data_IF_417490426595
#
_entry.id   IF_417490426595
#
_cell.length_a   1.000
_cell.length_b   1.000
_cell.length_c   1.000
_cell.angle_alpha   90.00
_cell.angle_beta   90.00
_cell.angle_gamma   90.00
#
_symmetry.space_group_name_H-M   'P 1'
#
loop_
_entity.id
_entity.type
_entity.pdbx_description
1 polymer ?
#
# COMPACT_ATOMS: atom_id res chain seq x y z
N UNK A 1 -45.07 39.91 17.67
CA UNK A 1 -44.95 38.89 17.13
C UNK A 1 -43.77 38.59 17.76
N UNK A 2 -44.20 37.15 17.90
CA UNK A 2 -42.83 36.38 18.05
C UNK A 2 -41.95 35.27 17.54
N UNK A 3 -40.67 35.83 17.13
CA UNK A 3 -40.27 34.89 15.96
C UNK A 3 -39.40 33.35 16.79
N UNK A 4 -40.12 32.63 16.49
CA UNK A 4 -40.01 30.87 17.10
C UNK A 4 -38.33 31.19 16.44
N UNK A 5 -37.48 31.26 17.24
CA UNK A 5 -35.83 30.37 17.11
C UNK A 5 -36.44 28.64 16.77
N UNK A 6 -36.37 28.41 16.15
CA UNK A 6 -36.22 26.91 15.48
C UNK A 6 -34.65 26.84 16.23
N UNK A 7 -34.22 25.20 17.03
CA UNK A 7 -33.38 24.80 17.64
C UNK A 7 -32.86 23.85 17.02
N UNK A 8 -31.93 23.69 15.94
CA UNK A 8 -31.24 23.15 14.76
C UNK A 8 -30.89 21.64 15.73
N UNK A 9 -32.10 20.28 15.28
CA UNK A 9 -31.55 18.85 16.16
C UNK A 9 -30.22 19.03 15.50
N UNK A 10 -29.61 18.96 16.31
CA UNK A 10 -27.68 18.65 16.25
C UNK A 10 -27.60 16.89 15.91
N UNK A 11 -27.48 16.96 14.52
CA UNK A 11 -26.92 15.54 13.48
C UNK A 11 -26.16 14.60 14.97
N UNK A 12 -26.66 13.77 15.48
CA UNK A 12 -26.06 12.60 15.90
C UNK A 12 -24.90 12.24 15.46
N UNK A 13 -24.04 12.16 16.23
CA UNK A 13 -22.70 11.59 15.49
C UNK A 13 -22.95 10.25 14.99
N UNK A 14 -22.48 9.64 13.94
CA UNK A 14 -23.14 8.32 13.79
C UNK A 14 -21.64 7.95 14.22
N UNK A 15 -22.59 7.28 15.36
CA UNK A 15 -21.87 5.60 16.25
C UNK A 15 -21.38 4.81 15.35
N UNK A 16 -20.97 4.71 13.91
CA UNK A 16 -19.99 3.86 13.21
C UNK A 16 -19.16 3.09 13.90
N UNK A 17 -19.39 2.46 14.61
CA UNK A 17 -18.23 0.89 15.10
C UNK A 17 -18.15 0.54 13.73
N UNK A 18 -16.81 0.46 13.22
CA UNK A 18 -16.02 0.02 12.18
C UNK A 18 -16.62 -1.55 12.25
N UNK A 19 -17.58 -2.36 11.63
CA UNK A 19 -18.07 -3.70 11.27
C UNK A 19 -16.63 -3.83 11.26
N UNK A 20 -15.96 -4.80 12.02
CA UNK A 20 -14.42 -5.34 11.50
C UNK A 20 -15.14 -6.57 10.64
N UNK A 21 -14.17 -6.79 9.56
CA UNK A 21 -14.37 -7.39 8.59
C UNK A 21 -13.67 -8.66 8.80
N UNK A 22 -12.98 -8.68 9.71
CA UNK A 22 -11.56 -10.01 10.12
C UNK A 22 -11.79 -9.65 11.66
N UNK A 23 -11.94 -11.16 12.05
CA UNK A 23 -11.33 -11.52 13.23
C UNK A 23 -11.27 -12.56 13.42
N UNK A 24 -9.57 -11.99 14.32
CA UNK A 24 -8.47 -13.23 14.24
C UNK A 24 -8.08 -13.04 15.95
N UNK A 25 -7.64 -14.03 16.30
CA UNK A 25 -7.20 -14.56 18.19
C UNK A 25 -6.14 -13.12 18.53
N UNK A 26 -5.79 -12.27 17.58
CA UNK A 26 -4.90 -11.38 18.12
C UNK A 26 -5.68 -9.84 18.60
N UNK A 27 -6.62 -9.83 17.84
CA UNK A 27 -7.68 -8.60 17.74
C UNK A 27 -8.73 -8.86 19.40
N UNK A 28 -9.02 -10.34 19.14
CA UNK A 28 -10.02 -10.71 19.77
C UNK A 28 -9.23 -10.56 21.27
N UNK A 29 -8.02 -11.08 21.84
CA UNK A 29 -7.06 -10.52 22.82
C UNK A 29 -6.68 -9.50 23.28
N UNK A 30 -6.77 -8.41 22.22
CA UNK A 30 -6.92 -6.91 22.29
C UNK A 30 -7.84 -6.28 22.75
N UNK A 31 -8.85 -6.97 21.84
CA UNK A 31 -10.46 -6.17 22.74
C UNK A 31 -10.55 -6.25 23.94
N UNK A 32 -10.30 -7.92 24.29
CA UNK A 32 -10.71 -8.01 26.02
C UNK A 32 -9.58 -7.57 26.62
N UNK A 33 -8.68 -7.38 26.37
CA UNK A 33 -7.50 -6.57 27.51
C UNK A 33 -7.89 -4.54 27.35
N UNK A 34 -8.48 -4.20 26.31
CA UNK A 34 -8.93 -2.77 26.06
C UNK A 34 -9.92 -2.76 27.08
N UNK A 35 -10.89 -4.02 26.66
CA UNK A 35 -12.45 -3.67 27.93
C UNK A 35 -11.89 -3.76 29.69
N UNK A 36 -11.03 -4.71 29.85
CA UNK A 36 -9.90 -4.94 31.18
C UNK A 36 -9.58 -3.56 31.49
N UNK A 37 -8.88 -3.01 31.21
CA UNK A 37 -8.24 -1.39 30.94
C UNK A 37 -9.45 -0.23 30.81
N UNK A 38 -10.25 -0.39 30.06
CA UNK A 38 -11.44 0.51 30.09
C UNK A 38 -12.33 0.47 31.54
N UNK A 39 -12.41 -0.72 32.52
CA UNK A 39 -12.64 -1.16 33.39
C UNK A 39 -12.14 -0.62 35.14
N UNK A 40 -10.72 -0.72 34.42
CA UNK A 40 -9.90 -0.26 35.82
C UNK A 40 -9.88 0.99 35.36
N UNK A 41 -9.92 1.98 34.30
CA UNK A 41 -10.34 3.43 34.22
C UNK A 41 -11.19 4.08 34.71
N UNK A 42 -12.23 3.18 34.70
CA UNK A 42 -13.42 3.71 35.15
C UNK A 42 -13.45 3.60 36.70
N UNK A 43 -13.14 2.71 37.50
CA UNK A 43 -12.79 1.95 38.28
C UNK A 43 -11.71 3.68 39.48
N UNK A 44 -11.24 3.95 38.51
CA UNK A 44 -10.29 4.98 39.19
C UNK A 44 -10.94 6.42 38.91
N UNK A 45 -11.96 6.73 38.81
CA UNK A 45 -12.81 7.74 38.75
C UNK A 45 -12.54 8.87 37.51
N UNK A 46 -11.92 7.75 36.18
CA UNK A 46 -12.21 8.27 34.87
C UNK A 46 -11.48 9.58 34.73
N UNK A 47 -10.16 9.82 35.36
CA UNK A 47 -9.65 10.79 35.31
C UNK A 47 -9.02 11.14 33.65
N UNK A 48 -9.02 12.29 33.11
CA UNK A 48 -8.78 12.46 31.74
C UNK A 48 -7.15 13.09 32.20
N UNK A 49 -5.95 13.04 32.91
CA UNK A 49 -5.11 13.64 33.32
C UNK A 49 -3.76 12.67 32.70
N UNK A 50 -2.98 13.77 31.58
CA UNK A 50 -1.95 12.84 30.88
C UNK A 50 -0.69 12.20 31.87
N UNK A 51 -0.59 12.46 33.27
CA UNK A 51 0.44 11.75 34.54
C UNK A 51 -0.70 10.41 34.85
N UNK A 52 -1.78 10.16 34.79
CA UNK A 52 -2.73 9.49 35.37
C UNK A 52 -1.69 8.03 34.76
N UNK A 53 -1.33 7.07 35.32
CA UNK A 53 -1.42 5.79 34.96
C UNK A 53 -2.21 5.05 33.64
N UNK A 54 -3.54 4.97 34.15
CA UNK A 54 -4.71 3.89 33.76
C UNK A 54 -4.94 4.91 32.62
N UNK A 55 -5.33 6.55 32.38
CA UNK A 55 -5.54 6.38 31.27
C UNK A 55 -4.36 6.86 30.10
N UNK A 56 -3.21 6.45 30.71
CA UNK A 56 -2.14 6.33 29.92
C UNK A 56 -2.53 4.74 29.28
N UNK A 57 -2.23 3.89 30.12
CA UNK A 57 -2.45 2.43 29.49
C UNK A 57 -3.79 2.18 28.89
N UNK A 58 -4.95 3.28 28.79
CA UNK A 58 -6.12 2.81 27.70
C UNK A 58 -5.62 3.54 26.36
N UNK A 59 -5.41 4.82 26.45
CA UNK A 59 -4.88 5.12 25.31
C UNK A 59 -3.48 3.73 24.40
N UNK A 60 -2.74 3.69 25.39
CA UNK A 60 -2.11 2.81 24.41
C UNK A 60 -2.43 1.55 24.00
N UNK A 61 -3.63 0.76 24.60
CA UNK A 61 -4.63 -0.35 24.34
C UNK A 61 -5.07 0.05 23.23
N UNK A 62 -5.78 1.12 23.62
CA UNK A 62 -6.66 1.82 22.20
C UNK A 62 -5.94 2.08 20.82
N UNK A 63 -4.81 2.53 21.07
CA UNK A 63 -3.88 2.92 19.94
C UNK A 63 -3.62 1.18 19.30
N UNK A 64 -2.98 0.09 20.13
CA UNK A 64 -2.52 -1.22 19.89
C UNK A 64 -4.19 -1.79 19.36
N UNK A 65 -4.94 -1.72 19.80
CA UNK A 65 -5.94 -2.37 19.21
C UNK A 65 -6.21 -1.81 17.70
N UNK A 66 -6.21 -0.45 17.67
CA UNK A 66 -6.38 0.29 16.15
C UNK A 66 -5.34 -0.69 15.20
N UNK A 67 -4.22 -0.66 15.65
CA UNK A 67 -2.88 -1.04 15.11
C UNK A 67 -3.74 -2.26 14.58
N UNK A 68 -3.35 -3.19 14.98
CA UNK A 68 -3.66 -4.98 14.93
C UNK A 68 -5.22 -5.04 13.92
N UNK A 69 -5.97 -4.13 13.93
CA UNK A 69 -7.48 -4.19 12.82
C UNK A 69 -6.73 -3.51 11.74
N UNK A 70 -5.84 -2.47 12.01
CA UNK A 70 -5.18 -1.98 10.60
C UNK A 70 -4.72 -3.15 9.45
N UNK A 71 -3.40 -3.39 10.45
CA UNK A 71 -2.39 -5.00 9.71
C UNK A 71 -3.07 -5.77 9.43
N UNK A 72 -4.37 -6.49 10.42
CA UNK A 72 -5.20 -7.48 9.82
C UNK A 72 -5.78 -7.08 8.21
N UNK A 73 -6.82 -6.01 8.14
CA UNK A 73 -7.06 -5.13 7.04
C UNK A 73 -5.88 -5.18 6.07
N UNK A 74 -4.41 -4.78 6.24
CA UNK A 74 -4.03 -4.62 4.95
C UNK A 74 -3.45 -5.86 4.54
N UNK A 75 -3.38 -7.01 5.71
CA UNK A 75 -2.45 -8.81 5.35
C UNK A 75 -3.76 -9.04 4.34
N UNK A 76 -5.35 -8.97 4.65
CA UNK A 76 -6.34 -9.74 3.94
C UNK A 76 -6.75 -8.97 2.55
N UNK A 77 -6.20 -7.66 2.40
CA UNK A 77 -6.10 -7.05 1.07
C UNK A 77 -4.56 -7.69 0.13
N UNK A 78 -3.58 -7.93 0.70
CA UNK A 78 -2.87 -8.49 0.07
C UNK A 78 -3.20 -10.08 -0.18
N UNK A 79 -3.71 -10.67 0.58
CA UNK A 79 -4.02 -12.09 0.50
C UNK A 79 -4.83 -11.94 -0.93
N UNK A 80 -6.17 -11.34 -0.73
CA UNK A 80 -7.36 -10.96 -1.85
C UNK A 80 -6.59 -10.47 -3.54
N UNK A 81 -5.70 -10.24 -3.41
CA UNK A 81 -4.56 -9.04 -4.47
C UNK A 81 -3.64 -10.63 -4.78
N UNK A 82 -2.94 -11.51 -3.97
CA UNK A 82 -2.21 -12.31 -4.34
C UNK A 82 -3.27 -13.34 -5.05
N UNK A 83 -4.73 -13.92 -4.48
CA UNK A 83 -5.57 -14.65 -5.29
C UNK A 83 -6.22 -14.41 -6.37
N UNK A 84 -5.78 -13.02 -6.57
CA UNK A 84 -6.43 -12.76 -8.03
C UNK A 84 -5.35 -12.71 -9.04
N UNK A 85 -4.20 -12.18 -8.53
CA UNK A 85 -3.01 -12.84 -9.66
C UNK A 85 -2.79 -13.98 -9.70
N UNK A 86 -2.85 -15.06 -8.48
CA UNK A 86 -2.90 -16.84 -8.97
C UNK A 86 -4.10 -17.10 -9.95
N UNK A 87 -5.29 -16.70 -9.60
CA UNK A 87 -6.63 -16.87 -10.50
C UNK A 87 -6.38 -16.29 -11.91
N UNK A 88 -5.15 -15.47 -12.09
CA UNK A 88 -5.41 -15.00 -13.34
C UNK A 88 -5.24 -15.96 -14.86
N UNK A 89 -4.46 -16.99 -14.55
CA UNK A 89 -4.18 -17.92 -15.31
C UNK A 89 -5.02 -19.04 -15.97
N UNK A 90 -5.16 -19.40 -14.34
CA UNK A 90 -5.92 -20.92 -14.30
C UNK A 90 -7.89 -20.87 -14.16
N UNK A 91 -8.16 -19.49 -13.51
CA UNK A 91 -9.86 -19.55 -13.59
C UNK A 91 -10.45 -18.07 -14.11
N UNK A 92 -10.65 -17.81 -14.88
CA UNK A 92 -11.48 -16.73 -15.51
C UNK A 92 -13.02 -16.19 -14.29
N UNK A 93 -13.12 -17.14 -14.42
CA UNK A 93 -14.63 -16.81 -13.45
C UNK A 93 -14.26 -16.48 -11.83
N UNK A 94 -13.56 -17.10 -11.34
CA UNK A 94 -13.08 -16.61 -9.97
C UNK A 94 -12.18 -15.32 -10.38
N UNK A 95 -11.55 -15.18 -11.27
CA UNK A 95 -10.56 -13.54 -11.75
C UNK A 95 -11.78 -12.62 -11.39
N UNK A 96 -12.85 -12.60 -12.24
CA UNK A 96 -13.63 -11.82 -12.40
C UNK A 96 -14.75 -11.62 -11.22
N UNK A 97 -14.73 -12.34 -10.11
CA UNK A 97 -15.82 -12.70 -9.16
C UNK A 97 -14.90 -11.57 -8.38
N UNK A 98 -13.49 -12.07 -8.04
CA UNK A 98 -12.61 -11.13 -7.32
C UNK A 98 -12.53 -10.02 -7.50
N UNK A 99 -12.59 -9.46 -8.46
CA UNK A 99 -12.55 -7.73 -9.00
C UNK A 99 -13.72 -7.02 -8.90
N UNK A 100 -14.87 -7.95 -8.98
CA UNK A 100 -15.87 -7.36 -8.73
C UNK A 100 -16.01 -7.41 -7.80
N UNK A 101 -16.04 -8.01 -6.69
CA UNK A 101 -15.72 -8.25 -5.13
C UNK A 101 -14.78 -6.89 -4.62
N UNK A 102 -13.87 -6.33 -5.41
CA UNK A 102 -13.37 -5.28 -4.92
C UNK A 102 -13.54 -4.03 -5.31
N UNK A 103 -14.18 -3.98 -6.61
CA UNK A 103 -14.79 -2.38 -7.13
C UNK A 103 -15.80 -1.98 -6.40
N UNK A 104 -16.56 -2.95 -5.43
CA UNK A 104 -17.75 -2.25 -4.71
C UNK A 104 -18.31 -1.94 -5.33
N UNK A 105 -19.93 -1.51 -5.29
CA UNK A 105 -20.91 -0.80 -5.90
C UNK A 105 -20.25 0.47 -6.14
N UNK A 106 -19.99 0.60 -7.12
CA UNK A 106 -19.55 2.19 -7.64
C UNK A 106 -20.95 2.73 -7.49
N UNK A 107 -21.32 3.86 -6.38
CA UNK A 107 -22.14 4.66 -6.12
C UNK A 107 -22.25 6.15 -6.48
N UNK A 108 -20.52 6.27 -6.67
CA UNK A 108 -20.50 7.76 -7.43
C UNK A 108 -19.92 7.18 -8.74
N UNK A 109 -21.03 7.49 -9.33
CA UNK A 109 -21.06 8.41 -11.12
C UNK A 109 -20.05 9.63 -10.66
N UNK A 110 -18.76 9.06 -11.11
CA UNK A 110 -17.79 10.62 -11.61
C UNK A 110 -18.81 11.45 -12.97
N UNK A 111 -19.30 12.53 -12.14
CA UNK A 111 -20.25 13.26 -13.62
C UNK A 111 -19.46 14.21 -14.55
N UNK A 112 -18.17 14.77 -13.53
CA UNK A 112 -17.04 15.32 -14.43
C UNK A 112 -15.54 14.87 -14.57
N UNK A 113 -15.31 15.17 -15.42
CA UNK A 113 -13.61 14.87 -15.24
C UNK A 113 -12.90 16.00 -16.36
N UNK A 114 -11.39 16.14 -15.06
CA UNK A 114 -10.86 17.21 -15.48
C UNK A 114 -9.64 16.74 -16.47
N UNK A 115 -9.08 17.11 -17.63
CA UNK A 115 -7.82 16.77 -18.14
C UNK A 115 -7.22 17.89 -18.58
N UNK A 116 -5.80 18.21 -17.64
CA UNK A 116 -5.70 19.49 -18.01
C UNK A 116 -6.58 20.53 -17.73
N UNK A 117 -6.76 21.68 -18.42
CA UNK A 117 -7.50 22.56 -18.31
C UNK A 117 -9.22 22.13 -18.92
N UNK A 118 -9.68 21.13 -20.33
CA UNK A 118 -10.47 20.99 -20.34
C UNK A 118 -11.64 20.01 -19.22
N UNK A 119 -12.60 20.11 -19.06
CA UNK A 119 -13.71 19.68 -18.48
C UNK A 119 -14.17 18.63 -19.32
N UNK A 120 -14.41 17.53 -19.39
CA UNK A 120 -15.59 16.48 -20.00
C UNK A 120 -16.28 15.88 -18.91
N UNK A 121 -17.62 16.23 -19.08
CA UNK A 121 -18.92 15.60 -18.35
C UNK A 121 -19.80 14.69 -19.07
N UNK A 122 -20.15 13.96 -18.17
CA UNK A 122 -21.42 12.74 -18.75
C UNK A 122 -20.32 11.56 -19.16
N UNK A 123 -21.20 10.73 -19.60
CA UNK A 123 -20.51 9.13 -19.86
C UNK A 123 -19.55 9.47 -20.86
N UNK A 124 -20.00 9.71 -22.07
CA UNK A 124 -19.13 9.67 -23.18
C UNK A 124 -18.57 10.46 -23.29
N UNK A 125 -18.55 11.93 -22.88
CA UNK A 125 -17.48 12.51 -22.57
C UNK A 125 -15.96 12.03 -21.16
N UNK A 126 -16.48 11.40 -20.67
CA UNK A 126 -15.63 10.61 -19.95
C UNK A 126 -14.39 9.48 -20.77
N UNK A 127 -15.20 9.07 -21.44
CA UNK A 127 -14.52 8.14 -22.44
C UNK A 127 -13.26 9.08 -23.33
N UNK A 128 -13.88 9.80 -23.99
CA UNK A 128 -13.21 11.24 -24.80
C UNK A 128 -12.18 11.68 -24.03
N UNK A 129 -12.68 12.40 -23.01
CA UNK A 129 -11.10 12.91 -21.95
C UNK A 129 -10.33 11.83 -21.45
N UNK A 130 -10.58 10.87 -21.24
CA UNK A 130 -9.69 9.57 -20.97
C UNK A 130 -8.56 8.94 -22.43
N UNK A 131 -9.45 9.09 -23.11
CA UNK A 131 -8.62 8.40 -24.70
C UNK A 131 -7.64 9.80 -25.06
N UNK A 132 -8.27 11.09 -24.41
CA UNK A 132 -7.25 12.66 -24.62
C UNK A 132 -6.00 12.48 -23.78
N UNK A 133 -6.26 11.79 -22.41
CA UNK A 133 -5.24 11.52 -21.40
C UNK A 133 -4.24 10.73 -21.67
N UNK A 134 -5.07 9.61 -22.15
CA UNK A 134 -3.89 8.67 -22.18
C UNK A 134 -2.78 8.56 -24.12
N UNK A 135 -3.48 9.49 -24.90
CA UNK A 135 -2.78 9.82 -25.98
C UNK A 135 -1.77 10.76 -25.47
N UNK A 136 -2.24 11.61 -24.83
CA UNK A 136 -0.89 12.85 -24.86
C UNK A 136 0.01 12.49 -23.37
N UNK A 137 -0.12 11.15 -22.82
CA UNK A 137 0.46 10.33 -22.34
C UNK A 137 1.23 9.56 -22.98
N UNK A 138 1.19 9.32 -24.55
CA UNK A 138 1.12 8.20 -25.29
C UNK A 138 2.12 8.89 -26.37
N UNK A 139 2.34 10.57 -26.19
CA UNK A 139 3.06 11.02 -27.38
C UNK A 139 4.37 11.19 -26.58
N UNK A 140 5.07 11.44 -27.65
CA UNK A 140 7.09 11.51 -27.06
C UNK A 140 6.79 12.55 -26.36
N UNK A 141 7.30 12.96 -25.68
CA UNK A 141 7.57 14.40 -24.93
C UNK A 141 9.21 14.81 -25.59
N UNK A 142 8.70 15.53 -26.28
CA UNK A 142 10.05 16.48 -26.91
C UNK A 142 10.59 17.20 -25.99
N UNK A 143 10.37 16.95 -24.71
CA UNK A 143 10.98 17.27 -23.07
C UNK A 143 12.22 17.27 -23.02
N UNK A 144 13.34 17.68 -23.75
CA UNK A 144 14.71 17.38 -23.89
C UNK A 144 15.29 17.57 -22.34
N UNK A 145 14.31 17.92 -21.28
CA UNK A 145 14.94 18.10 -20.14
C UNK A 145 14.37 17.11 -19.07
N UNK A 146 13.31 16.32 -19.84
CA UNK A 146 12.49 15.07 -18.67
C UNK A 146 13.48 14.24 -18.79
N UNK A 147 14.73 14.26 -17.98
CA UNK A 147 15.25 12.99 -16.85
C UNK A 147 16.37 13.21 -16.28
N UNK A 148 16.83 14.91 -16.20
CA UNK A 148 17.94 15.64 -16.05
C UNK A 148 18.60 15.42 -14.57
N UNK A 149 17.90 14.96 -13.78
CA UNK A 149 18.21 14.82 -12.34
C UNK A 149 17.94 12.98 -12.36
N UNK A 150 17.69 12.22 -12.89
CA UNK A 150 18.11 10.71 -13.28
C UNK A 150 19.09 10.25 -13.78
N UNK A 151 19.06 11.31 -14.87
CA UNK A 151 20.08 11.32 -15.25
C UNK A 151 21.93 11.41 -14.55
N UNK A 152 21.48 12.72 -14.05
CA UNK A 152 22.31 13.13 -12.77
C UNK A 152 22.95 11.46 -11.86
N UNK A 153 21.83 11.15 -11.26
CA UNK A 153 21.71 10.26 -10.01
C UNK A 153 22.44 9.39 -11.07
N UNK A 154 22.26 8.52 -12.02
CA UNK A 154 22.72 7.34 -12.82
C UNK A 154 24.35 7.65 -13.00
N UNK A 155 24.51 9.26 -13.20
CA UNK A 155 25.92 9.03 -12.95
C UNK A 155 26.72 9.70 -12.07
N UNK A 156 25.83 9.88 -11.23
CA UNK A 156 26.51 9.60 -9.33
C UNK A 156 26.91 7.91 -9.44
N UNK A 157 25.89 7.39 -9.50
CA UNK A 157 26.02 5.76 -9.00
C UNK A 157 27.16 5.40 -9.83
N UNK A 158 27.28 5.64 -11.25
CA UNK A 158 28.25 4.75 -12.31
C UNK A 158 29.47 5.14 -11.75
N UNK A 159 30.02 6.55 -11.48
CA UNK A 159 31.17 7.70 -10.52
C UNK A 159 31.30 6.50 -9.51
N UNK A 160 30.74 6.45 -8.59
CA UNK A 160 30.45 5.89 -7.22
C UNK A 160 31.49 4.18 -7.74
N UNK A 161 30.66 3.37 -8.55
CA UNK A 161 30.59 2.01 -8.73
C UNK A 161 32.25 2.02 -9.41
N UNK A 162 33.03 3.35 -10.09
CA UNK A 162 34.03 3.11 -10.68
C UNK A 162 35.24 3.38 -9.99
N UNK A 163 34.91 4.64 -8.85
CA UNK A 163 35.80 4.79 -7.68
C UNK A 163 36.00 3.28 -7.07
N UNK A 164 34.82 2.79 -6.83
CA UNK A 164 34.97 1.36 -5.69
C UNK A 164 36.24 0.34 -6.80
N UNK A 165 35.82 0.49 -7.77
CA UNK A 165 36.77 -0.54 -8.69
C UNK A 165 37.96 -0.38 -9.05
N UNK A 166 38.37 1.29 -9.04
CA UNK A 166 39.67 1.53 -9.66
C UNK A 166 40.61 1.67 -7.95
N UNK A 167 39.92 1.86 -6.75
CA UNK A 167 40.48 2.55 -5.70
C UNK A 167 40.33 1.00 -4.81
N UNK A 168 39.59 -0.41 -5.24
CA UNK A 168 39.23 -1.25 -4.64
C UNK A 168 41.01 -2.19 -4.61
N UNK A 169 41.71 -2.59 -3.56
CA UNK A 169 42.92 -3.24 -3.91
C UNK A 169 42.66 -4.61 -4.94
N UNK A 170 42.96 -4.62 -6.32
CA UNK A 170 42.81 -5.87 -7.22
C UNK A 170 43.91 -6.77 -6.62
N UNK A 171 43.43 -7.41 -5.53
CA UNK A 171 44.01 -8.93 -5.42
C UNK A 171 44.48 -9.88 -6.77
N UNK A 172 45.51 -10.01 -6.51
CA UNK A 172 45.98 -10.59 -7.93
C UNK A 172 45.58 -11.91 -7.97
N UNK A 173 44.29 -12.11 -8.70
CA UNK A 173 44.13 -13.68 -8.76
C UNK A 173 44.69 -14.71 -9.26
N UNK A 174 45.48 -15.62 -8.56
CA UNK A 174 46.33 -16.72 -9.16
C UNK A 174 45.34 -17.37 -10.22
N UNK A 175 46.43 -17.85 -10.95
CA UNK A 175 45.66 -18.74 -12.17
C UNK A 175 45.34 -19.88 -11.78
N UNK A 176 45.56 -20.39 -10.80
CA UNK A 176 44.53 -21.33 -10.08
C UNK A 176 43.50 -20.92 -9.89
N UNK A 177 43.04 -19.68 -8.86
CA UNK A 177 41.58 -19.05 -8.63
C UNK A 177 41.04 -18.92 -9.85
N UNK A 178 41.76 -18.50 -10.64
CA UNK A 178 40.67 -18.57 -12.19
C UNK A 178 40.33 -19.58 -12.64
N UNK A 179 40.97 -20.78 -12.38
CA UNK A 179 40.86 -22.25 -13.26
C UNK A 179 39.97 -22.56 -12.21
N UNK A 180 39.73 -22.53 -11.13
CA UNK A 180 38.53 -23.14 -10.22
C UNK A 180 37.32 -22.82 -10.07
N UNK A 181 37.43 -21.29 -10.45
CA UNK A 181 36.31 -20.57 -10.29
C UNK A 181 35.34 -20.79 -11.75
N UNK A 182 36.20 -20.94 -12.87
CA UNK A 182 36.05 -21.84 -14.50
C UNK A 182 34.97 -22.65 -14.11
N UNK A 183 36.02 -23.73 -13.61
CA UNK A 183 35.27 -25.01 -13.51
C UNK A 183 33.77 -24.94 -12.33
N UNK A 184 33.97 -24.31 -11.51
CA UNK A 184 32.67 -24.23 -10.69
C UNK A 184 31.54 -23.63 -11.67
N UNK A 185 31.71 -22.33 -12.33
CA UNK A 185 30.98 -21.64 -13.12
C UNK A 185 30.25 -22.89 -14.10
N UNK A 186 31.73 -23.60 -14.71
CA UNK A 186 30.63 -24.88 -16.11
C UNK A 186 29.73 -26.00 -15.41
N UNK A 187 30.53 -26.16 -14.08
CA UNK A 187 29.66 -27.02 -13.20
C UNK A 187 28.27 -26.53 -13.25
N UNK A 188 27.89 -25.27 -12.62
CA UNK A 188 26.99 -24.88 -12.00
C UNK A 188 25.72 -24.48 -13.42
N UNK A 189 26.11 -24.13 -14.53
CA UNK A 189 25.48 -24.17 -15.97
C UNK A 189 25.25 -25.02 -16.22
N UNK A 190 26.12 -26.28 -16.35
CA UNK A 190 25.70 -27.78 -16.41
C UNK A 190 24.14 -28.41 -15.55
N UNK A 191 24.25 -28.02 -14.38
CA UNK A 191 23.04 -28.02 -13.11
C UNK A 191 21.80 -27.64 -13.89
N UNK A 192 21.77 -25.91 -14.06
CA UNK A 192 20.88 -25.60 -14.80
C UNK A 192 20.05 -26.19 -15.80
N UNK A 193 21.02 -26.38 -16.68
CA UNK A 193 20.83 -27.03 -18.07
C UNK A 193 20.10 -28.31 -17.82
N UNK A 194 20.45 -29.57 -17.08
CA UNK A 194 19.87 -30.27 -16.68
C UNK A 194 18.38 -30.50 -15.75
N UNK A 195 18.85 -29.55 -15.14
CA UNK A 195 16.99 -29.34 -14.16
C UNK A 195 16.00 -28.62 -15.14
N UNK A 196 16.16 -28.00 -16.82
CA UNK A 196 15.19 -27.38 -17.27
C UNK A 196 15.24 -28.36 -18.64
N UNK A 197 15.76 -29.25 -18.27
CA UNK A 197 15.02 -30.87 -19.47
C UNK A 197 14.67 -31.84 -19.22
#
# INVERSE_FOLDING_TARGET
MQLMKYREKGKKPRNTKPKLAIWNKEISQSLKNLRIIKKLWKANGSKNDSCDQTFMERKSAKKEFRRLCRVSAAKKLSDEKQEIMNSRSCDKKLFYKLINKQRGSLKQVVEDLYVGETLYSGTDGFLEGFKAHFEHLAQHSDDTDFDKTYHSQVQCEISAITNIVSNSPVMPVTFAELIKALKQFIKVKRRIFLVLT
#
